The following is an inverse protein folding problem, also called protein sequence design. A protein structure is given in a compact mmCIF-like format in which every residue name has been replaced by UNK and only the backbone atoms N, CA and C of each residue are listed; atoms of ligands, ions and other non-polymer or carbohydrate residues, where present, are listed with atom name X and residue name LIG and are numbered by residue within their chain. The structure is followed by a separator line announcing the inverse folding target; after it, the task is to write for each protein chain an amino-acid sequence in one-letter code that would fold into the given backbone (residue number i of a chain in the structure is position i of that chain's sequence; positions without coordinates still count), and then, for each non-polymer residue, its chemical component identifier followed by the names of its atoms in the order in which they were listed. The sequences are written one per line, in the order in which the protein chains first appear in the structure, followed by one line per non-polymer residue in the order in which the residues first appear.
data_IF_016481243733
#
_entry.id   IF_016481243733
#
_cell.length_a   1.000
_cell.length_b   1.000
_cell.length_c   1.000
_cell.angle_alpha   90.00
_cell.angle_beta   90.00
_cell.angle_gamma   90.00
#
_symmetry.space_group_name_H-M   'P 1'
#
loop_
_entity.id
_entity.type
_entity.pdbx_description
1 polymer ?
#
# COMPACT_ATOMS: atom_id res chain seq x y z
N UNK A 1 -54.60 -14.73 16.93
CA UNK A 1 -55.90 -13.52 15.76
C UNK A 1 -57.02 -12.53 16.84
N UNK A 2 -57.03 -11.24 16.23
CA UNK A 2 -57.39 -10.18 17.34
C UNK A 2 -58.52 -10.30 17.75
N UNK A 3 -58.84 -10.11 19.12
CA UNK A 3 -59.49 -9.91 19.53
C UNK A 3 -60.52 -9.05 19.89
N UNK A 4 -59.67 -7.90 19.40
CA UNK A 4 -60.01 -6.24 20.05
C UNK A 4 -61.51 -5.71 19.39
N UNK A 5 -62.52 -6.60 18.19
CA UNK A 5 -63.22 -6.44 17.96
C UNK A 5 -64.39 -7.26 18.60
N UNK A 6 -65.31 -7.06 19.15
CA UNK A 6 -66.29 -7.65 19.83
C UNK A 6 -67.34 -8.63 18.89
N UNK A 7 -67.19 -8.02 17.38
CA UNK A 7 -67.97 -8.79 16.63
C UNK A 7 -67.25 -10.38 15.83
N UNK A 8 -65.69 -9.95 16.01
CA UNK A 8 -65.18 -10.98 15.33
C UNK A 8 -64.37 -11.47 16.41
N UNK A 9 -64.28 -11.23 18.16
CA UNK A 9 -63.98 -11.90 18.96
C UNK A 9 -64.01 -13.60 19.51
N UNK A 10 -65.64 -13.33 19.12
CA UNK A 10 -66.04 -14.53 19.49
C UNK A 10 -65.94 -15.99 18.34
N UNK A 11 -65.39 -15.39 17.13
CA UNK A 11 -65.31 -16.35 16.08
C UNK A 11 -63.76 -16.54 16.24
N UNK A 12 -62.81 -15.58 16.47
CA UNK A 12 -61.22 -15.81 16.24
C UNK A 12 -60.88 -16.25 17.84
N UNK A 13 -61.69 -16.16 18.38
CA UNK A 13 -61.37 -17.11 20.34
C UNK A 13 -61.61 -18.64 20.19
N UNK A 14 -62.70 -18.79 19.19
CA UNK A 14 -63.19 -20.21 18.58
C UNK A 14 -61.91 -20.87 18.09
N UNK A 15 -61.56 -20.17 16.67
CA UNK A 15 -60.31 -20.50 16.05
C UNK A 15 -59.32 -20.47 16.61
N UNK A 16 -58.80 -19.39 17.36
CA UNK A 16 -57.46 -19.97 18.12
C UNK A 16 -57.38 -20.99 19.06
N UNK A 17 -57.84 -21.99 19.61
CA UNK A 17 -58.29 -23.15 19.59
C UNK A 17 -58.20 -24.57 19.01
N UNK A 18 -58.22 -24.53 17.86
CA UNK A 18 -57.76 -24.75 16.76
C UNK A 18 -56.47 -25.18 15.94
N UNK A 19 -55.70 -24.33 16.84
CA UNK A 19 -54.13 -23.93 16.50
C UNK A 19 -53.23 -25.46 17.20
N UNK A 20 -52.46 -25.65 16.39
CA UNK A 20 -52.10 -25.72 15.06
C UNK A 20 -53.23 -26.39 13.86
N UNK A 21 -53.23 -25.79 12.88
CA UNK A 21 -55.29 -26.32 11.82
C UNK A 21 -54.11 -27.77 11.50
N UNK A 22 -54.85 -28.70 11.59
CA UNK A 22 -54.60 -30.07 10.62
C UNK A 22 -55.88 -30.25 9.87
N UNK A 23 -54.77 -29.66 8.27
CA UNK A 23 -55.35 -29.46 7.24
C UNK A 23 -54.96 -30.74 6.17
N UNK A 24 -55.65 -30.78 5.26
CA UNK A 24 -55.93 -31.65 4.22
C UNK A 24 -55.96 -30.90 3.00
N UNK A 25 -55.05 -30.71 2.11
CA UNK A 25 -55.28 -30.62 0.50
C UNK A 25 -55.31 -31.57 -0.80
N UNK A 26 -56.29 -31.61 -1.55
CA UNK A 26 -56.43 -31.91 -2.74
C UNK A 26 -56.84 -30.97 -3.65
N UNK A 27 -56.31 -31.54 -5.10
CA UNK A 27 -56.77 -30.69 -6.18
C UNK A 27 -57.99 -32.00 -7.07
N UNK A 28 -58.23 -33.00 -6.74
CA UNK A 28 -58.67 -33.97 -7.37
C UNK A 28 -59.98 -33.72 -6.61
N UNK A 29 -61.41 -33.74 -7.67
CA UNK A 29 -62.70 -33.37 -7.11
C UNK A 29 -63.61 -35.07 -7.49
N UNK A 30 -64.52 -35.01 -6.53
CA UNK A 30 -65.25 -36.20 -6.80
C UNK A 30 -66.92 -36.00 -6.67
N UNK A 31 -67.58 -36.62 -7.22
CA UNK A 31 -69.17 -36.04 -7.31
C UNK A 31 -69.63 -36.79 -6.05
N UNK A 32 -69.83 -36.30 -4.96
CA UNK A 32 -70.54 -36.77 -3.38
C UNK A 32 -71.79 -36.22 -3.63
N UNK A 33 -72.86 -37.22 -3.93
CA UNK A 33 -74.27 -36.40 -4.09
C UNK A 33 -74.56 -35.78 -5.73
N UNK A 34 -74.84 -34.52 -5.35
CA UNK A 34 -75.26 -33.46 -6.34
C UNK A 34 -73.98 -32.13 -6.00
N UNK A 35 -72.84 -32.49 -5.51
CA UNK A 35 -71.70 -31.58 -5.58
C UNK A 35 -70.42 -31.95 -6.01
N UNK A 36 -70.04 -31.28 -6.90
CA UNK A 36 -68.53 -31.44 -7.00
C UNK A 36 -67.67 -31.34 -5.54
N UNK A 37 -66.87 -32.06 -4.44
CA UNK A 37 -65.93 -31.85 -3.49
C UNK A 37 -64.77 -32.14 -3.81
N UNK A 38 -63.71 -31.91 -3.14
CA UNK A 38 -62.11 -31.74 -3.12
C UNK A 38 -62.17 -33.22 -2.17
N UNK A 39 -61.54 -34.17 -2.75
CA UNK A 39 -61.18 -35.64 -1.83
C UNK A 39 -60.21 -36.20 -2.10
N UNK A 40 -59.58 -36.66 -1.27
CA UNK A 40 -58.45 -37.74 -1.42
C UNK A 40 -59.16 -39.12 -1.02
N UNK A 41 -59.05 -39.72 -2.66
CA UNK A 41 -59.30 -41.17 -2.60
C UNK A 41 -58.14 -42.36 -1.76
N UNK A 42 -58.24 -43.34 -1.04
CA UNK A 42 -57.31 -44.35 -0.83
C UNK A 42 -58.27 -45.76 -0.98
N UNK A 43 -57.88 -46.61 -0.82
CA UNK A 43 -58.30 -48.19 -0.69
C UNK A 43 -59.52 -48.54 0.54
N UNK A 44 -58.76 -47.48 1.72
CA UNK A 44 -59.31 -47.80 3.09
C UNK A 44 -60.20 -46.53 3.25
N UNK A 45 -60.83 -45.42 2.34
CA UNK A 45 -61.76 -44.75 3.09
C UNK A 45 -61.72 -43.60 1.76
N UNK A 46 -61.92 -42.05 1.81
CA UNK A 46 -62.35 -41.28 0.85
C UNK A 46 -62.27 -40.04 1.98
N UNK A 47 -61.48 -39.25 1.90
CA UNK A 47 -61.38 -38.28 2.83
C UNK A 47 -61.41 -36.40 2.27
N UNK A 48 -62.87 -36.27 2.52
CA UNK A 48 -63.41 -35.23 1.73
C UNK A 48 -62.18 -33.88 2.81
N UNK A 49 -62.21 -32.60 1.81
CA UNK A 49 -61.47 -31.51 2.09
C UNK A 49 -62.81 -30.82 2.62
N UNK A 50 -63.39 -31.08 2.44
CA UNK A 50 -64.79 -29.39 2.93
C UNK A 50 -65.34 -29.97 4.20
N UNK A 51 -65.03 -31.11 4.46
CA UNK A 51 -66.09 -31.93 5.55
C UNK A 51 -65.12 -31.29 7.30
N UNK A 52 -65.87 -30.55 8.08
CA UNK A 52 -64.96 -30.05 9.12
C UNK A 52 -64.67 -31.47 10.60
N UNK A 53 -65.36 -32.50 9.92
CA UNK A 53 -64.64 -33.46 10.77
C UNK A 53 -63.32 -34.25 10.54
N UNK A 54 -63.24 -34.04 9.22
CA UNK A 54 -62.20 -34.73 8.66
C UNK A 54 -61.19 -34.09 8.97
N UNK A 55 -61.22 -32.44 8.68
CA UNK A 55 -60.40 -31.86 8.50
C UNK A 55 -60.44 -30.30 8.53
N UNK A 56 -59.93 -29.17 9.66
CA UNK A 56 -59.81 -27.49 9.97
C UNK A 56 -59.99 -26.88 8.68
N UNK A 57 -59.81 -27.35 7.37
CA UNK A 57 -59.73 -26.49 6.23
C UNK A 57 -60.55 -25.17 6.00
N UNK A 58 -61.79 -25.46 6.37
CA UNK A 58 -63.06 -24.67 6.40
C UNK A 58 -62.42 -23.31 7.21
N UNK A 59 -62.02 -23.94 8.43
CA UNK A 59 -62.32 -22.84 9.79
C UNK A 59 -60.39 -22.01 9.11
N UNK A 60 -59.84 -23.10 8.57
CA UNK A 60 -58.30 -21.94 7.86
C UNK A 60 -58.52 -21.06 7.23
N UNK A 61 -59.64 -21.70 6.07
CA UNK A 61 -59.66 -20.83 4.72
C UNK A 61 -60.49 -19.74 5.56
N UNK A 62 -61.31 -19.70 6.45
CA UNK A 62 -62.54 -18.26 7.25
C UNK A 62 -61.52 -17.51 8.20
N UNK A 63 -60.78 -18.37 8.68
CA UNK A 63 -59.66 -17.21 9.77
C UNK A 63 -58.29 -16.86 8.61
N UNK A 64 -58.29 -16.76 7.84
CA UNK A 64 -57.05 -16.65 6.82
C UNK A 64 -57.51 -15.47 6.00
N UNK A 65 -58.73 -15.77 5.41
CA UNK A 65 -59.01 -14.80 4.03
C UNK A 65 -60.22 -14.31 3.66
N UNK A 66 -61.48 -14.86 4.58
CA UNK A 66 -62.75 -14.46 4.96
C UNK A 66 -62.43 -13.09 6.05
N UNK A 67 -61.76 -13.76 6.91
CA UNK A 67 -62.19 -12.65 8.42
C UNK A 67 -60.93 -11.58 8.86
N UNK A 68 -59.72 -11.84 8.34
CA UNK A 68 -58.08 -11.41 9.35
C UNK A 68 -57.53 -11.40 8.29
N UNK A 69 -57.50 -11.11 7.14
CA UNK A 69 -56.46 -10.87 5.34
C UNK A 69 -56.07 -9.23 6.21
N UNK A 70 -57.23 -8.41 6.07
CA UNK A 70 -56.95 -7.41 6.63
C UNK A 70 -56.36 -6.81 7.76
N UNK A 71 -56.70 -7.18 8.94
CA UNK A 71 -55.39 -7.49 9.97
C UNK A 71 -54.05 -8.12 10.19
N UNK A 72 -53.73 -8.96 9.22
CA UNK A 72 -52.69 -9.49 8.67
C UNK A 72 -51.91 -8.94 7.80
N UNK A 73 -52.01 -8.04 6.98
CA UNK A 73 -52.00 -6.94 6.21
C UNK A 73 -51.61 -5.50 7.06
N UNK A 74 -52.31 -5.26 7.83
CA UNK A 74 -52.07 -4.34 9.02
C UNK A 74 -50.56 -4.43 10.16
N UNK A 75 -51.03 -5.74 10.41
CA UNK A 75 -49.42 -6.36 11.18
C UNK A 75 -48.06 -5.98 10.32
N UNK A 76 -48.27 -6.25 9.56
CA UNK A 76 -46.83 -6.66 8.21
C UNK A 76 -47.19 -5.50 8.76
N UNK A 77 -48.02 -4.24 8.20
CA UNK A 77 -46.85 -3.25 7.71
C UNK A 77 -46.73 -2.12 9.19
N UNK A 78 -47.75 -2.31 10.08
CA UNK A 78 -47.30 -1.62 11.42
C UNK A 78 -46.22 -2.17 12.27
N UNK A 79 -46.25 -3.65 11.98
CA UNK A 79 -44.87 -4.35 13.14
C UNK A 79 -43.40 -4.69 12.53
N UNK A 80 -44.49 -5.42 11.11
CA UNK A 80 -42.78 -6.19 10.68
C UNK A 80 -42.04 -5.23 9.77
N UNK A 81 -42.45 -4.94 8.80
CA UNK A 81 -42.08 -3.66 7.72
C UNK A 81 -41.61 -2.29 8.69
N UNK A 82 -42.41 -1.66 9.88
CA UNK A 82 -41.34 -0.86 10.68
C UNK A 82 -40.18 -1.40 11.35
N UNK A 83 -40.24 -2.43 12.24
CA UNK A 83 -39.48 -2.87 12.61
C UNK A 83 -38.08 -3.24 11.40
N UNK A 84 -38.42 -3.78 10.38
CA UNK A 84 -37.17 -4.00 9.08
C UNK A 84 -36.91 -2.36 8.82
N UNK A 85 -37.59 -1.70 8.90
CA UNK A 85 -37.38 -0.55 8.30
C UNK A 85 -36.43 0.87 9.47
N UNK A 86 -36.88 0.60 10.73
CA UNK A 86 -35.95 1.01 11.52
C UNK A 86 -34.61 0.26 11.62
N UNK A 87 -34.49 -0.97 11.83
CA UNK A 87 -33.08 -1.64 11.39
C UNK A 87 -32.32 -1.37 10.13
N UNK A 88 -32.86 -0.91 9.17
CA UNK A 88 -32.41 -0.57 7.99
C UNK A 88 -31.84 0.60 7.88
N UNK A 89 -32.42 1.88 9.09
CA UNK A 89 -32.31 2.94 8.57
C UNK A 89 -31.03 3.24 9.75
N UNK A 90 -30.97 2.28 10.87
CA UNK A 90 -29.80 2.34 11.82
C UNK A 90 -28.42 1.55 11.48
N UNK A 91 -28.56 0.63 10.33
CA UNK A 91 -27.87 0.25 9.56
C UNK A 91 -27.08 0.96 8.38
N UNK A 92 -27.97 1.97 7.75
CA UNK A 92 -27.72 3.21 7.62
C UNK A 92 -27.13 4.52 8.05
N UNK A 93 -26.86 4.69 9.45
CA UNK A 93 -26.73 5.58 10.27
C UNK A 93 -27.59 6.72 10.86
N UNK A 94 -28.71 6.37 9.90
CA UNK A 94 -30.21 7.03 10.80
C UNK A 94 -30.08 6.53 11.98
N UNK A 95 -30.12 8.04 13.32
CA UNK A 95 -30.72 7.29 14.58
C UNK A 95 -31.70 8.57 14.10
N UNK A 96 -32.61 7.94 15.09
CA UNK A 96 -34.30 8.60 15.31
C UNK A 96 -33.81 10.12 16.28
N UNK A 97 -33.08 9.64 17.52
CA UNK A 97 -32.67 10.44 18.57
C UNK A 97 -31.52 10.82 18.70
N UNK A 98 -31.15 11.81 18.64
CA UNK A 98 -30.28 13.02 19.44
C UNK A 98 -30.31 12.61 20.64
N UNK A 99 -28.62 13.51 20.98
CA UNK A 99 -28.40 13.37 22.45
C UNK A 99 -29.62 13.99 23.67
N UNK A 100 -30.96 14.49 23.24
CA UNK A 100 -31.42 15.35 23.84
C UNK A 100 -33.00 14.47 23.15
N UNK A 101 -32.86 13.21 23.07
CA UNK A 101 -34.55 13.14 22.61
C UNK A 101 -35.52 14.34 21.85
N UNK A 102 -34.55 14.74 20.99
CA UNK A 102 -35.66 15.59 19.86
C UNK A 102 -35.45 15.13 18.62
N UNK A 103 -36.66 15.25 18.01
CA UNK A 103 -36.45 14.32 16.78
C UNK A 103 -35.34 15.15 15.70
N UNK A 104 -34.24 14.24 15.48
CA UNK A 104 -33.55 14.80 14.49
C UNK A 104 -33.78 14.79 13.01
N UNK A 105 -34.28 16.13 12.41
CA UNK A 105 -34.41 16.48 10.89
C UNK A 105 -33.56 15.40 10.14
N UNK A 106 -34.10 14.92 8.96
CA UNK A 106 -33.75 14.12 8.07
C UNK A 106 -32.27 14.53 7.70
N UNK A 107 -32.23 15.84 7.17
CA UNK A 107 -31.64 17.23 6.95
C UNK A 107 -30.37 16.63 7.75
N UNK A 108 -30.73 17.55 9.00
CA UNK A 108 -29.36 17.44 10.10
C UNK A 108 -28.58 16.25 9.97
N UNK A 109 -29.29 14.56 10.03
CA UNK A 109 -28.59 14.01 10.07
C UNK A 109 -27.64 13.57 8.53
N UNK A 110 -28.31 13.66 7.59
CA UNK A 110 -27.27 14.00 6.28
C UNK A 110 -26.33 15.28 6.10
N UNK A 111 -26.51 16.29 7.43
CA UNK A 111 -25.19 17.04 7.14
C UNK A 111 -24.22 16.56 8.47
N UNK A 112 -24.51 15.34 9.26
CA UNK A 112 -23.60 15.09 10.14
C UNK A 112 -23.33 14.10 9.19
N UNK A 113 -23.58 13.12 8.53
CA UNK A 113 -22.96 12.03 7.92
C UNK A 113 -21.80 12.57 6.84
N UNK A 114 -22.00 13.68 6.24
CA UNK A 114 -21.09 14.09 5.43
C UNK A 114 -20.04 15.16 5.98
N UNK A 115 -20.19 15.61 7.33
CA UNK A 115 -19.17 15.99 7.93
C UNK A 115 -18.18 15.19 8.35
N UNK A 116 -19.33 13.96 8.94
CA UNK A 116 -17.93 12.81 9.58
C UNK A 116 -17.65 12.09 8.17
N UNK A 117 -17.53 11.75 7.15
CA UNK A 117 -16.83 11.58 6.34
C UNK A 117 -15.99 12.08 5.30
N UNK A 118 -16.63 13.72 5.79
CA UNK A 118 -15.26 14.65 5.18
C UNK A 118 -14.09 14.61 6.51
N UNK A 119 -14.68 14.50 7.65
CA UNK A 119 -13.25 14.88 8.65
C UNK A 119 -13.00 13.38 8.81
N UNK A 120 -13.05 12.30 8.18
CA UNK A 120 -12.33 11.06 7.66
C UNK A 120 -11.30 11.35 6.90
N UNK A 121 -11.86 11.77 5.70
CA UNK A 121 -10.88 11.86 4.65
C UNK A 121 -9.48 13.12 5.25
N UNK A 122 -9.91 14.49 5.56
CA UNK A 122 -9.74 14.93 5.95
C UNK A 122 -7.88 14.75 7.04
N UNK A 123 -8.93 13.56 7.62
CA UNK A 123 -7.50 13.33 8.69
C UNK A 123 -6.64 12.56 7.63
N UNK A 124 -7.22 11.35 6.83
CA UNK A 124 -6.20 10.66 6.25
C UNK A 124 -5.93 11.28 5.14
N UNK A 125 -5.91 12.06 4.78
CA UNK A 125 -4.88 13.12 3.87
C UNK A 125 -3.75 13.71 4.60
N UNK A 126 -4.40 14.09 5.88
CA UNK A 126 -3.56 15.05 7.09
C UNK A 126 -2.16 13.61 7.22
N UNK A 127 -2.37 12.33 7.70
CA UNK A 127 -1.64 11.94 8.36
C UNK A 127 -0.77 11.31 6.83
N UNK A 128 -1.39 11.17 5.64
CA UNK A 128 -0.49 10.80 4.04
C UNK A 128 0.50 11.93 4.43
N UNK A 129 0.21 13.33 3.76
CA UNK A 129 1.23 14.36 4.17
C UNK A 129 2.01 14.49 5.32
N UNK A 130 1.57 14.10 6.64
CA UNK A 130 2.65 13.44 7.98
C UNK A 130 3.61 12.85 7.29
N UNK A 131 3.29 12.02 6.63
CA UNK A 131 3.92 10.65 6.84
C UNK A 131 5.00 10.66 5.27
N UNK A 132 4.48 11.74 4.14
CA UNK A 132 5.44 12.42 3.50
C UNK A 132 6.47 13.20 3.79
N UNK A 133 5.90 14.68 4.76
CA UNK A 133 7.21 15.16 5.25
C UNK A 133 8.38 14.60 6.37
N UNK A 134 7.50 13.35 7.19
CA UNK A 134 8.39 12.52 7.88
C UNK A 134 9.47 11.91 6.97
N UNK A 135 8.97 11.54 6.03
CA UNK A 135 9.98 10.70 4.75
C UNK A 135 10.80 11.60 4.38
N UNK A 136 10.62 12.64 3.70
CA UNK A 136 11.69 13.74 3.29
C UNK A 136 12.46 14.37 4.23
N UNK A 137 12.20 14.26 5.41
CA UNK A 137 13.37 14.80 6.35
C UNK A 137 13.61 13.72 7.02
N UNK A 138 13.67 12.42 7.09
CA UNK A 138 14.83 11.41 7.13
C UNK A 138 15.87 11.40 5.83
N UNK A 139 15.09 11.49 4.72
CA UNK A 139 15.64 10.88 3.19
C UNK A 139 17.14 12.42 3.52
N UNK A 140 16.52 13.22 3.48
CA UNK A 140 17.50 14.61 3.64
C UNK A 140 18.50 15.05 4.68
N UNK A 141 17.91 14.13 5.84
CA UNK A 141 18.86 13.97 6.74
C UNK A 141 20.05 12.55 6.47
N UNK A 142 19.48 11.59 5.94
CA UNK A 142 20.80 10.69 5.32
C UNK A 142 21.84 11.23 4.38
N UNK A 143 20.82 11.96 3.32
CA UNK A 143 21.33 12.83 2.21
C UNK A 143 22.81 13.38 3.35
N UNK A 144 22.30 14.38 3.96
CA UNK A 144 23.21 15.90 4.47
C UNK A 144 24.35 14.54 5.48
N UNK A 145 24.17 13.61 5.89
CA UNK A 145 25.21 12.63 6.33
C UNK A 145 26.40 12.05 5.51
N UNK A 146 25.59 11.63 4.16
CA UNK A 146 27.02 11.60 3.41
C UNK A 146 27.64 12.36 2.70
N UNK A 147 26.42 13.38 2.59
CA UNK A 147 27.53 14.36 1.89
C UNK A 147 28.66 14.78 2.72
N UNK A 148 28.79 14.69 4.16
CA UNK A 148 29.33 15.00 5.18
C UNK A 148 30.49 14.23 4.82
N UNK A 149 30.42 12.84 5.09
CA UNK A 149 31.29 11.85 5.31
C UNK A 149 32.00 11.84 3.77
N UNK A 150 31.32 12.17 2.73
CA UNK A 150 31.97 12.29 1.50
C UNK A 150 33.35 13.49 1.56
N UNK A 151 32.84 14.63 1.95
CA UNK A 151 33.44 15.91 2.60
C UNK A 151 35.01 15.23 2.89
N UNK A 152 34.50 14.29 4.69
CA UNK A 152 35.38 14.22 5.32
C UNK A 152 36.91 13.43 4.28
N UNK A 153 36.26 12.22 3.44
CA UNK A 153 37.09 11.24 2.46
C UNK A 153 37.30 11.91 1.87
N UNK A 154 37.04 13.58 1.38
CA UNK A 154 38.13 14.30 0.19
C UNK A 154 39.26 14.97 0.95
N UNK A 155 38.84 15.94 2.08
CA UNK A 155 40.15 15.90 3.02
C UNK A 155 40.80 15.55 3.51
N UNK A 156 40.95 13.91 3.72
CA UNK A 156 41.57 13.01 3.90
C UNK A 156 42.78 12.58 2.88
N UNK A 157 41.73 12.33 2.17
CA UNK A 157 42.55 12.06 0.17
C UNK A 157 43.25 13.39 0.17
N UNK A 158 43.06 14.14 0.02
CA UNK A 158 43.65 15.63 -0.62
C UNK A 158 45.21 15.74 0.66
N UNK A 159 45.17 15.57 2.31
CA UNK A 159 45.91 15.99 2.76
C UNK A 159 47.03 14.33 2.56
N UNK A 160 46.63 13.31 2.40
CA UNK A 160 47.34 12.24 2.05
C UNK A 160 47.86 12.67 0.47
N UNK A 161 47.32 12.96 -0.41
CA UNK A 161 48.04 13.44 -2.21
C UNK A 161 49.19 14.93 -1.53
N UNK A 162 49.00 15.45 -0.55
CA UNK A 162 50.09 16.34 -0.34
C UNK A 162 51.18 15.39 0.32
N UNK A 163 50.97 15.02 1.49
CA UNK A 163 52.40 14.06 2.04
C UNK A 163 53.06 13.22 0.91
N UNK A 164 51.97 12.59 0.01
CA UNK A 164 52.95 11.64 -0.90
C UNK A 164 53.77 12.93 -1.96
N UNK A 165 53.24 13.82 -2.05
CA UNK A 165 53.56 14.85 -3.47
C UNK A 165 55.27 15.26 -2.11
N UNK A 166 55.09 16.02 -1.01
CA UNK A 166 56.23 15.93 -0.17
C UNK A 166 57.39 15.13 -0.24
N UNK A 167 57.06 13.69 -0.14
CA UNK A 167 57.97 12.81 -0.01
C UNK A 167 58.60 12.55 -1.64
N UNK A 168 57.99 12.54 -2.01
CA UNK A 168 58.53 12.57 -3.60
C UNK A 168 59.13 13.75 -3.74
N UNK A 169 58.86 14.82 -3.86
CA UNK A 169 59.53 16.10 -3.84
C UNK A 169 61.34 16.51 -2.85
N UNK A 170 61.08 15.38 -1.72
CA UNK A 170 62.18 15.17 -0.70
C UNK A 170 63.31 13.92 -1.38
N UNK A 171 62.63 13.36 -1.58
CA UNK A 171 63.34 11.87 -2.39
C UNK A 171 63.96 12.55 -3.74
N UNK A 172 63.61 13.43 -4.76
CA UNK A 172 63.75 13.99 -5.69
C UNK A 172 64.89 14.96 -5.36
N UNK A 173 64.86 15.61 -4.34
CA UNK A 173 66.22 16.87 -3.58
C UNK A 173 67.32 15.50 -3.76
N UNK A 174 67.01 14.11 -2.77
CA UNK A 174 67.85 13.44 -2.44
C UNK A 174 68.80 13.00 -3.88
N UNK A 175 68.42 12.76 -4.52
CA UNK A 175 68.64 12.18 -6.26
C UNK A 175 69.29 13.49 -6.41
N UNK A 176 69.10 14.62 -6.57
CA UNK A 176 69.71 15.79 -6.84
C UNK A 176 70.81 16.08 -6.25
N UNK A 177 70.61 16.08 -5.17
CA UNK A 177 72.29 16.22 -4.24
C UNK A 177 73.12 14.86 -4.55
N UNK A 178 72.94 13.83 -4.74
CA UNK A 178 73.76 12.45 -5.21
C UNK A 178 74.26 12.51 -6.38
N UNK A 179 73.51 13.29 -7.10
CA UNK A 179 73.76 13.34 -8.91
C UNK A 179 75.27 14.65 -8.63
N UNK A 180 74.60 15.56 -7.95
CA UNK A 180 75.46 16.81 -8.02
C UNK A 180 77.09 16.36 -7.13
N UNK A 181 76.96 15.32 -6.20
CA UNK A 181 78.21 14.98 -5.76
C UNK A 181 79.05 14.05 -6.19
N UNK A 182 78.20 13.25 -7.02
CA UNK A 182 78.75 12.14 -7.95
C UNK A 182 79.34 13.06 -9.42
N UNK A 183 78.61 13.86 -9.99
CA UNK A 183 79.53 15.27 -10.79
C UNK A 183 80.86 15.29 -10.31
N UNK A 184 80.82 15.92 -9.31
CA UNK A 184 81.96 16.66 -8.82
C UNK A 184 83.31 15.49 -8.72
N UNK A 185 82.98 14.55 -7.92
CA UNK A 185 83.88 13.67 -7.79
C UNK A 185 84.54 12.70 -9.26
N UNK A 186 83.54 12.92 -9.91
CA UNK A 186 83.89 12.55 -12.01
C UNK A 186 84.67 13.51 -11.82
N UNK A 187 84.46 14.94 -12.19
CA UNK A 187 85.18 16.20 -12.41
C UNK A 187 86.38 16.03 -11.93
N UNK A 188 86.68 15.48 -10.32
CA UNK A 188 87.78 15.54 -9.63
C UNK A 188 88.86 14.18 -10.06
N UNK A 189 87.85 13.16 -10.45
CA UNK A 189 89.12 12.47 -10.99
C UNK A 189 89.47 12.26 -12.18
N UNK A 190 88.81 13.24 -12.83
CA UNK A 190 88.76 13.63 -14.56
C UNK A 190 89.87 14.32 -14.18
N UNK A 191 90.12 15.36 -13.64
CA UNK A 191 91.32 16.29 -13.21
C UNK A 191 92.43 15.72 -12.56
N UNK A 192 92.19 14.36 -11.94
CA UNK A 192 93.51 13.56 -11.42
C UNK A 192 94.04 12.65 -12.63
N UNK A 193 93.32 12.09 -13.47
CA UNK A 193 93.23 11.18 -14.60
C UNK A 193 94.31 11.86 -15.82
N UNK A 194 93.64 13.46 -15.99
CA UNK A 194 94.14 14.65 -16.80
C UNK A 194 95.58 14.60 -16.59
N UNK A 195 95.99 14.76 -15.19
CA UNK A 195 97.36 14.83 -14.63
C UNK A 195 98.10 13.95 -15.39
N UNK A 196 97.80 12.51 -14.88
CA UNK A 196 98.47 11.36 -15.36
C UNK A 196 98.37 11.22 -17.21
N UNK A 197 97.39 11.54 -17.86
CA UNK A 197 97.56 11.95 -19.29
C UNK A 197 98.10 12.75 -20.36
N UNK A 198 98.74 13.62 -19.31
CA UNK A 198 99.80 14.02 -19.56
C UNK A 198 101.27 14.04 -19.81
N UNK A 199 101.19 13.10 -19.10
CA UNK A 199 102.83 12.12 -18.23
C UNK A 199 102.76 10.81 -19.49
N UNK A 200 102.20 9.97 -20.35
CA UNK A 200 102.53 8.81 -20.87
C UNK A 200 101.34 10.01 -22.59
N UNK A 201 102.31 9.38 -23.83
CA UNK A 201 102.51 8.75 -25.10
C UNK A 201 102.36 10.17 -26.29
N UNK A 202 103.59 10.41 -27.11
CA UNK A 202 103.26 10.99 -28.03
C UNK A 202 103.09 9.63 -29.27
N UNK A 203 102.99 10.67 -30.43
CA UNK A 203 102.71 10.00 -31.65
C UNK A 203 101.52 8.68 -32.25
N UNK A 204 100.47 9.42 -33.57
CA UNK A 204 100.38 9.25 -34.60
C UNK A 204 99.24 9.22 -35.08
N UNK A 205 99.20 9.41 -36.89
CA UNK A 205 98.29 9.66 -37.63
C UNK A 205 97.74 8.78 -38.03
N UNK A 206 96.18 9.94 -38.43
CA UNK A 206 95.16 9.35 -39.94
C UNK A 206 94.60 8.07 -39.53
N UNK A 207 93.36 8.07 -39.79
CA UNK A 207 92.37 8.58 -40.68
C UNK A 207 90.38 8.55 -40.58
N UNK A 208 89.70 9.35 -40.94
CA UNK A 208 88.60 9.62 -40.96
C UNK A 208 87.46 8.03 -41.06
N UNK A 209 86.32 8.71 -40.68
CA UNK A 209 85.01 8.43 -41.33
C UNK A 209 84.06 8.50 -40.46
N UNK A 210 83.13 9.61 -40.93
CA UNK A 210 81.73 10.18 -40.07
C UNK A 210 80.69 9.02 -39.48
N UNK A 211 80.38 8.93 -38.46
CA UNK A 211 78.68 8.78 -38.24
C UNK A 211 78.19 8.92 -36.46
N UNK A 212 77.07 9.86 -37.14
CA UNK A 212 76.05 10.71 -35.99
C UNK A 212 76.19 9.22 -35.24
N UNK A 213 76.13 9.50 -34.10
CA UNK A 213 75.53 8.68 -32.75
C UNK A 213 74.36 9.82 -31.96
N UNK A 214 73.40 9.61 -31.79
CA UNK A 214 72.15 10.18 -31.57
C UNK A 214 72.07 10.24 -29.86
N UNK A 215 71.95 11.61 -29.84
CA UNK A 215 71.06 12.59 -28.59
C UNK A 215 69.99 11.79 -28.48
N UNK A 216 69.87 10.24 -28.20
CA UNK A 216 68.28 10.13 -27.09
C UNK A 216 67.55 11.04 -26.19
N UNK A 217 66.85 12.05 -26.75
CA UNK A 217 66.00 12.38 -25.36
C UNK A 217 64.94 11.52 -25.47
N UNK A 218 65.17 10.63 -24.32
CA UNK A 218 63.79 10.27 -23.73
C UNK A 218 62.95 11.46 -22.34
N UNK A 219 62.06 11.90 -23.46
CA UNK A 219 61.29 12.16 -23.17
C UNK A 219 59.41 11.57 -22.78
N UNK A 220 59.97 11.61 -22.15
CA UNK A 220 58.61 10.22 -21.15
C UNK A 220 57.53 11.16 -20.29
N UNK A 221 56.38 11.12 -21.16
CA UNK A 221 55.48 11.79 -21.29
C UNK A 221 54.66 11.54 -19.78
N UNK A 222 54.54 13.25 -19.31
CA UNK A 222 53.36 12.90 -17.98
C UNK A 222 51.64 12.54 -18.26
N UNK A 223 51.54 11.44 -18.39
CA UNK A 223 50.32 10.96 -18.07
C UNK A 223 49.34 11.99 -17.13
N UNK A 224 48.91 12.94 -17.71
CA UNK A 224 47.60 13.82 -16.60
C UNK A 224 46.25 12.92 -16.95
N UNK A 225 45.85 12.11 -15.54
CA UNK A 225 44.86 11.16 -15.96
C UNK A 225 44.02 12.81 -14.88
N UNK A 226 42.85 13.09 -16.27
CA UNK A 226 41.87 14.08 -15.75
C UNK A 226 40.76 13.13 -15.06
N UNK A 227 40.28 13.09 -14.31
CA UNK A 227 39.42 12.34 -13.53
C UNK A 227 38.06 13.45 -13.88
N UNK A 228 37.52 12.58 -14.89
CA UNK A 228 36.11 13.45 -14.72
C UNK A 228 35.44 13.26 -14.18
N UNK A 229 34.90 14.30 -13.74
CA UNK A 229 33.38 14.39 -12.75
C UNK A 229 32.03 14.61 -13.27
N UNK A 230 31.51 13.21 -13.44
CA UNK A 230 30.09 13.37 -14.18
C UNK A 230 29.05 13.82 -13.29
N UNK A 231 28.37 14.89 -13.42
CA UNK A 231 27.70 15.91 -12.71
C UNK A 231 25.79 15.19 -13.08
N UNK A 232 25.29 14.61 -12.23
CA UNK A 232 24.06 13.87 -12.71
C UNK A 232 23.15 15.24 -12.49
N UNK A 233 22.49 15.68 -13.61
CA UNK A 233 21.29 16.76 -13.74
C UNK A 233 19.92 15.42 -13.56
N UNK A 234 19.31 15.19 -12.38
CA UNK A 234 17.85 14.58 -12.50
C UNK A 234 17.09 15.84 -12.93
N UNK A 235 15.96 15.84 -13.90
CA UNK A 235 14.72 16.29 -13.92
C UNK A 235 13.85 15.67 -12.87
#
# INVERSE_FOLDING_TARGET
FPMDDETIAKINSSMNAHLPFAVVGSMDEVKVGNKMVKTRQYPWGVVQVENENDCNFIKLQEMLIYTNVEDLREQTHRRHYELYRCCKQEELGFKDVGPENKPISVQDAYEAKRHGICGERQRREDEMKQMFVQRVKEKEALLKEADRELQAKFEHLKKVDQEERMKLEEKRRLLDEEITALSKKNATSEMYQSQFFVMTCSNKDKDGKNSQFYMSHSRTACHRRSFQVKVYQKS
#
